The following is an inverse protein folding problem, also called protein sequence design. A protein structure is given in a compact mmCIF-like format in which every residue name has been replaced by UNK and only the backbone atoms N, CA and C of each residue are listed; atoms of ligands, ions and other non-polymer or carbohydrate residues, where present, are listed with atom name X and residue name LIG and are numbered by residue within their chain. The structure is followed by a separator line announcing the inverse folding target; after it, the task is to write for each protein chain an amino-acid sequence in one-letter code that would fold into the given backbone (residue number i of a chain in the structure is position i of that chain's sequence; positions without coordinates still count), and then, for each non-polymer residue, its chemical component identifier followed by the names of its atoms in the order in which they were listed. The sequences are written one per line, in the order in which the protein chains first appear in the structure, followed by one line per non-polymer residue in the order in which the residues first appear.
data_IF_904467267647
#
_entry.id   IF_904467267647
#
_cell.length_a   1.000
_cell.length_b   1.000
_cell.length_c   1.000
_cell.angle_alpha   90.00
_cell.angle_beta   90.00
_cell.angle_gamma   90.00
#
_symmetry.space_group_name_H-M   'P 1'
#
loop_
_entity.id
_entity.type
_entity.pdbx_description
1 polymer ?
#
# COMPACT_ATOMS: atom_id res chain seq x y z
N UNK A 1 17.50 7.96 -2.46
CA UNK A 1 16.96 6.87 -3.57
C UNK A 1 17.82 6.04 -3.95
N UNK A 2 16.22 5.34 -3.85
CA UNK A 2 16.48 3.91 -3.72
C UNK A 2 15.22 2.75 -5.13
N UNK A 3 15.74 1.94 -5.48
CA UNK A 3 15.23 1.36 -6.99
C UNK A 3 14.55 -0.11 -5.89
N UNK A 4 12.95 0.42 -6.23
CA UNK A 4 12.44 -1.02 -6.18
C UNK A 4 11.70 -1.52 -7.30
N UNK A 5 12.26 -2.50 -7.61
CA UNK A 5 11.93 -3.28 -9.01
C UNK A 5 12.30 -2.86 -9.99
N UNK A 6 13.47 -1.72 -10.42
CA UNK A 6 13.54 -1.37 -10.93
C UNK A 6 13.39 0.36 -11.08
N UNK A 7 12.28 0.70 -10.29
CA UNK A 7 11.63 1.97 -10.42
C UNK A 7 12.26 2.98 -9.18
N UNK A 8 12.84 4.26 -9.49
CA UNK A 8 13.15 5.13 -8.66
C UNK A 8 11.95 5.45 -7.72
N UNK A 9 12.71 5.64 -6.47
CA UNK A 9 11.68 5.88 -4.95
C UNK A 9 12.72 6.83 -4.53
N UNK A 10 12.37 8.38 -4.22
CA UNK A 10 13.19 9.26 -3.42
C UNK A 10 13.30 8.97 -1.97
N UNK A 11 12.64 10.06 -1.16
CA UNK A 11 12.79 9.61 0.54
C UNK A 11 10.94 8.80 0.45
N UNK A 12 10.88 7.73 0.82
CA UNK A 12 9.49 7.03 0.87
C UNK A 12 9.82 5.99 2.07
N UNK A 13 8.17 5.69 2.63
CA UNK A 13 7.91 4.95 3.42
C UNK A 13 7.32 4.05 3.49
N UNK A 14 7.07 3.39 4.28
CA UNK A 14 6.11 1.68 4.03
C UNK A 14 5.40 1.97 4.73
N UNK A 15 4.37 2.70 4.91
CA UNK A 15 3.63 2.89 6.50
C UNK A 15 2.67 1.43 6.46
N UNK A 16 1.74 1.05 5.24
CA UNK A 16 1.02 -0.09 5.81
C UNK A 16 1.13 -1.11 4.80
N UNK A 17 1.28 -2.60 5.39
CA UNK A 17 1.26 -3.76 5.04
C UNK A 17 -0.61 -4.45 4.85
N UNK A 18 -0.99 -4.81 3.98
CA UNK A 18 -2.16 -5.60 4.10
C UNK A 18 -2.33 -6.79 2.92
N UNK A 19 -2.85 -8.07 3.32
CA UNK A 19 -3.29 -9.17 2.31
C UNK A 19 -2.03 -9.46 1.48
N UNK A 20 -0.80 -9.46 2.21
CA UNK A 20 0.58 -9.07 1.06
C UNK A 20 0.80 -8.06 -0.06
N UNK A 21 0.05 -7.09 0.41
CA UNK A 21 0.43 -5.55 -0.34
C UNK A 21 1.22 -4.67 0.41
N UNK A 22 2.20 -4.26 0.26
CA UNK A 22 2.95 -3.10 0.65
C UNK A 22 2.42 -1.67 0.23
N UNK A 23 2.03 -0.67 1.05
CA UNK A 23 1.51 1.16 0.18
C UNK A 23 3.05 1.42 0.62
N UNK A 24 3.57 1.73 -0.56
CA UNK A 24 4.89 2.60 -0.91
C UNK A 24 4.50 4.30 -0.56
N UNK A 25 4.84 5.12 0.27
CA UNK A 25 4.25 6.20 0.24
C UNK A 25 5.66 7.18 0.20
N UNK A 26 5.71 8.22 -1.23
CA UNK A 26 6.85 9.31 -1.47
C UNK A 26 5.92 10.64 -1.16
N UNK A 27 6.93 11.47 -0.46
CA UNK A 27 6.28 12.89 -0.94
C UNK A 27 6.70 13.74 -2.23
N UNK A 28 5.21 14.17 -2.54
CA UNK A 28 5.88 15.00 -3.85
C UNK A 28 5.14 16.42 -3.66
N UNK A 29 5.71 17.73 -4.36
CA UNK A 29 5.47 19.00 -4.40
C UNK A 29 3.88 19.24 -4.48
N UNK A 30 3.11 18.66 -5.24
CA UNK A 30 2.11 17.90 -5.75
C UNK A 30 0.98 17.45 -4.90
N UNK A 31 1.68 16.66 -3.79
CA UNK A 31 1.08 15.76 -2.56
C UNK A 31 1.63 14.46 -2.54
N UNK A 32 0.96 13.43 -2.07
CA UNK A 32 1.28 12.48 -1.68
C UNK A 32 1.40 11.16 -2.81
N UNK A 33 2.59 10.57 -3.54
CA UNK A 33 2.74 9.56 -4.17
C UNK A 33 2.64 8.23 -3.93
N UNK A 34 1.50 7.47 -4.09
CA UNK A 34 1.05 5.99 -3.88
C UNK A 34 1.75 4.83 -4.55
N UNK A 35 2.56 4.19 -4.43
CA UNK A 35 2.64 2.95 -5.05
C UNK A 35 1.98 1.74 -4.03
N UNK A 36 1.70 0.82 -4.67
CA UNK A 36 1.20 -0.16 -4.05
C UNK A 36 1.76 -1.87 -4.85
N UNK A 37 2.45 -2.40 -4.03
CA UNK A 37 3.58 -3.60 -4.27
C UNK A 37 3.23 -4.88 -3.53
N UNK A 38 2.43 -5.98 -4.47
CA UNK A 38 1.80 -6.85 -3.91
C UNK A 38 2.75 -7.94 -4.33
N UNK A 39 2.94 -8.77 -3.10
CA UNK A 39 4.21 -10.03 -3.11
C UNK A 39 3.51 -11.27 -2.82
N UNK A 40 3.63 -11.66 -4.22
CA UNK A 40 3.42 -13.03 -4.73
C UNK A 40 4.85 -13.84 -4.65
N UNK A 41 5.18 -14.52 -4.11
CA UNK A 41 6.00 -15.43 -3.52
C UNK A 41 7.26 -14.73 -4.39
N UNK A 42 7.55 -15.24 -5.39
CA UNK A 42 9.60 -14.86 -5.79
C UNK A 42 9.29 -13.52 -6.32
N UNK A 43 7.88 -13.14 -7.46
CA UNK A 43 7.58 -12.38 -7.96
C UNK A 43 6.59 -10.96 -7.88
N UNK A 44 7.15 -10.18 -7.01
CA UNK A 44 6.38 -9.48 -6.68
C UNK A 44 6.13 -8.24 -7.57
N UNK A 45 4.63 -7.74 -7.67
CA UNK A 45 4.45 -6.35 -8.74
C UNK A 45 4.03 -5.69 -8.32
N UNK A 46 3.86 -4.45 -8.85
CA UNK A 46 3.10 -3.37 -8.66
C UNK A 46 1.97 -3.27 -9.25
N UNK A 47 0.45 -3.32 -8.35
CA UNK A 47 -0.70 -2.84 -8.88
C UNK A 47 -0.64 -1.26 -9.17
N UNK A 48 -0.07 -0.13 -8.24
CA UNK A 48 -0.51 0.79 -8.19
C UNK A 48 0.95 1.73 -8.46
N UNK A 49 1.62 2.30 -9.48
CA UNK A 49 2.73 2.69 -9.28
C UNK A 49 2.96 4.34 -9.20
N UNK A 50 3.34 5.26 -8.40
CA UNK A 50 3.09 6.44 -7.96
C UNK A 50 0.99 7.19 -8.69
N UNK A 51 0.53 6.79 -7.98
CA UNK A 51 -0.62 7.09 -8.28
C UNK A 51 -1.60 6.21 -9.60
N UNK A 52 -1.01 5.76 -10.41
CA UNK A 52 -1.04 5.52 -11.61
C UNK A 52 -1.32 3.68 -11.45
N UNK A 53 -2.46 3.56 -11.86
CA UNK A 53 -2.73 1.71 -12.50
C UNK A 53 -1.43 1.18 -13.39
N UNK A 54 -0.83 0.38 -13.36
CA UNK A 54 -0.16 -0.32 -14.11
C UNK A 54 -0.16 -2.17 -14.44
N UNK A 55 -1.00 -2.19 -14.04
CA UNK A 55 -1.97 -3.83 -14.12
C UNK A 55 -1.22 -4.48 -13.33
N UNK A 56 -1.85 -5.70 -13.18
CA UNK A 56 -1.08 -6.98 -12.04
C UNK A 56 -2.05 -8.63 -12.77
N UNK A 57 -1.39 -9.47 -12.96
CA UNK A 57 -1.65 -10.84 -13.41
C UNK A 57 -2.70 -11.51 -12.13
N UNK A 58 -2.32 -10.78 -10.83
CA UNK A 58 -2.69 -11.19 -10.09
C UNK A 58 -4.33 -10.59 -9.03
N UNK A 59 -4.80 -9.14 -10.14
CA UNK A 59 -5.59 -7.96 -9.74
C UNK A 59 -6.20 -6.93 -10.50
N UNK A 60 -7.50 -7.16 -10.75
CA UNK A 60 -8.15 -5.93 -11.50
C UNK A 60 -8.35 -4.46 -10.91
N UNK A 61 -7.53 -3.77 -11.39
CA UNK A 61 -7.62 -2.19 -10.78
C UNK A 61 -8.89 -1.03 -11.92
N UNK A 62 -9.64 -1.20 -10.84
CA UNK A 62 -10.29 0.12 -11.77
C UNK A 62 -10.03 1.43 -11.16
N UNK A 63 -9.88 2.45 -12.05
CA UNK A 63 -10.52 3.96 -11.95
C UNK A 63 -11.31 4.54 -12.76
N UNK A 64 -12.84 4.15 -11.81
CA UNK A 64 -13.94 4.73 -12.61
C UNK A 64 -14.08 6.29 -12.43
N UNK A 65 -13.38 6.78 -10.75
CA UNK A 65 -13.33 8.05 -10.94
C UNK A 65 -12.41 8.96 -10.53
N UNK A 66 -11.47 9.82 -10.91
CA UNK A 66 -9.95 10.38 -10.89
C UNK A 66 -9.97 10.86 -9.20
N UNK A 67 -8.91 9.86 -8.86
CA UNK A 67 -7.61 9.93 -8.04
C UNK A 67 -8.38 8.73 -6.84
N UNK A 68 -9.04 7.68 -7.71
CA UNK A 68 -9.84 6.64 -6.44
C UNK A 68 -9.93 5.46 -7.24
N UNK A 69 -8.73 4.35 -7.06
CA UNK A 69 -8.59 3.58 -7.49
C UNK A 69 -8.97 2.24 -6.80
N UNK A 70 -9.95 1.34 -7.43
CA UNK A 70 -10.55 0.27 -6.72
C UNK A 70 -9.79 -1.35 -7.33
N UNK A 71 -9.01 -1.95 -6.11
CA UNK A 71 -8.84 -3.59 -6.65
C UNK A 71 -9.60 -4.21 -5.83
N UNK A 72 -9.33 -5.38 -7.28
CA UNK A 72 -10.80 -6.79 -7.13
C UNK A 72 -9.69 -7.92 -7.35
N UNK A 73 -9.96 -8.71 -6.88
CA UNK A 73 -9.28 -10.19 -7.39
C UNK A 73 -9.59 -10.43 -8.56
N UNK A 74 -8.84 -11.08 -9.47
CA UNK A 74 -9.77 -11.86 -11.27
C UNK A 74 -11.14 -12.56 -10.69
N UNK A 75 -11.28 -12.99 -9.82
CA UNK A 75 -12.70 -12.95 -9.27
C UNK A 75 -13.58 -12.61 -9.53
N UNK A 76 -13.52 -10.88 -9.15
CA UNK A 76 -14.28 -9.87 -9.26
C UNK A 76 -14.83 -9.40 -7.18
N UNK A 77 -13.95 -10.30 -6.71
CA UNK A 77 -13.82 -9.85 -4.76
C UNK A 77 -13.49 -8.57 -4.60
N UNK A 78 -13.72 -7.56 -4.03
CA UNK A 78 -13.12 -6.87 -3.69
C UNK A 78 -11.90 -6.42 -2.49
N UNK A 79 -10.93 -5.63 -2.87
CA UNK A 79 -10.01 -6.21 -2.26
C UNK A 79 -9.50 -4.94 -1.21
N UNK A 80 -9.71 -3.66 -1.69
CA UNK A 80 -9.22 -2.54 -1.01
C UNK A 80 -9.88 -1.56 -2.30
N UNK A 81 -9.68 -0.21 -1.67
CA UNK A 81 -9.94 1.03 -2.32
C UNK A 81 -9.33 1.70 -1.98
N UNK A 82 -8.59 2.44 -2.90
CA UNK A 82 -7.09 3.74 -2.11
C UNK A 82 -8.01 4.97 -3.41
N UNK A 83 -7.84 5.99 -2.52
CA UNK A 83 -8.23 7.73 -3.16
C UNK A 83 -7.31 8.24 -2.76
N UNK A 84 -6.42 8.68 -3.46
CA UNK A 84 -5.43 9.78 -3.56
C UNK A 84 -5.82 11.20 -3.70
N UNK A 85 -4.94 12.26 -2.49
CA UNK A 85 -5.03 13.68 -2.98
C UNK A 85 -4.06 14.42 -1.58
N UNK A 86 -4.63 15.28 -1.40
CA UNK A 86 -3.28 15.72 -0.09
C UNK A 86 -3.24 14.77 0.93
N UNK A 87 -3.86 14.13 1.06
CA UNK A 87 -4.05 13.12 1.91
C UNK A 87 -4.09 11.53 1.19
N UNK A 88 -3.86 10.72 1.54
CA UNK A 88 -4.14 9.31 0.57
C UNK A 88 -5.23 8.17 2.19
N UNK A 89 -6.02 7.96 1.66
CA UNK A 89 -7.22 6.99 2.30
C UNK A 89 -7.15 5.40 1.58
N UNK A 90 -7.09 4.68 2.32
CA UNK A 90 -7.47 3.24 1.92
C UNK A 90 -8.71 2.05 2.74
N UNK A 91 -9.49 2.04 2.10
CA UNK A 91 -10.36 1.12 2.66
C UNK A 91 -10.21 0.08 2.27
N UNK A 92 -9.81 -0.65 2.90
CA UNK A 92 -9.40 -2.36 2.74
C UNK A 92 -10.59 -2.94 3.44
N UNK A 93 -11.12 -3.79 2.41
CA UNK A 93 -12.45 -4.92 2.72
C UNK A 93 -11.70 -6.20 3.30
N UNK A 94 -11.91 -6.91 4.65
CA UNK A 94 -11.66 -7.49 5.47
C UNK A 94 -12.47 -9.30 4.90
N UNK A 95 -11.59 -10.42 5.08
CA UNK A 95 -12.54 -11.74 4.96
C UNK A 95 -13.57 -11.57 5.88
N UNK A 96 -14.33 -10.87 6.26
CA UNK A 96 -15.57 -10.67 7.00
C UNK A 96 -16.71 -10.14 5.84
N UNK A 97 -15.92 -9.32 5.13
CA UNK A 97 -16.65 -8.43 3.85
C UNK A 97 -16.69 -6.89 5.09
N UNK A 98 -16.19 -6.86 5.77
CA UNK A 98 -16.29 -5.51 6.54
C UNK A 98 -15.31 -4.60 6.12
N UNK A 99 -15.24 -3.40 6.16
CA UNK A 99 -14.18 -2.24 5.64
C UNK A 99 -13.63 -1.89 6.51
N UNK A 100 -12.30 -1.98 6.92
CA UNK A 100 -11.47 -1.16 7.59
C UNK A 100 -10.57 0.29 7.16
N UNK A 101 -11.32 1.74 6.87
CA UNK A 101 -10.65 3.00 6.50
C UNK A 101 -9.13 2.81 7.25
N UNK A 102 -8.04 3.35 6.39
CA UNK A 102 -6.88 3.60 6.73
C UNK A 102 -6.45 4.92 6.13
N UNK A 103 -5.90 5.87 6.72
CA UNK A 103 -5.68 7.53 6.33
C UNK A 103 -4.03 7.38 6.08
N UNK A 104 -3.32 7.87 5.40
CA UNK A 104 -2.18 8.03 5.37
C UNK A 104 -2.21 9.57 4.96
N UNK A 105 -1.29 10.31 6.08
CA UNK A 105 -0.82 11.61 6.05
C UNK A 105 0.99 11.49 5.66
N UNK A 106 1.65 12.81 5.35
CA UNK A 106 3.55 12.47 5.38
C UNK A 106 3.68 11.45 6.17
N UNK A 107 3.50 12.13 7.56
CA UNK A 107 4.20 11.73 9.07
C UNK A 107 3.71 11.02 9.44
N UNK A 108 2.09 10.43 9.25
CA UNK A 108 1.38 9.71 10.27
C UNK A 108 0.13 8.68 9.76
N UNK A 109 0.23 7.18 10.00
CA UNK A 109 -1.13 6.47 9.92
C UNK A 109 -2.19 6.13 10.84
N UNK A 110 -3.13 5.96 10.10
CA UNK A 110 -4.52 6.15 11.63
C UNK A 110 -4.40 4.52 10.67
N UNK A 111 -5.18 3.89 11.06
CA UNK A 111 -5.76 2.67 11.23
C UNK A 111 -6.71 2.34 12.22
N UNK A 112 -8.25 2.71 11.91
CA UNK A 112 -9.32 2.62 13.08
C UNK A 112 -9.25 3.63 14.32
N UNK A 113 -8.86 3.27 15.54
CA UNK A 113 -8.06 3.65 16.57
C UNK A 113 -6.76 4.08 17.07
N UNK A 114 -6.10 3.21 16.04
CA UNK A 114 -4.45 3.55 16.06
C UNK A 114 -4.03 4.02 15.43
N UNK A 115 -3.58 4.79 16.18
CA UNK A 115 -2.54 5.95 14.93
C UNK A 115 -0.62 5.83 15.53
N UNK A 116 0.06 5.54 14.42
CA UNK A 116 1.75 5.77 14.48
C UNK A 116 2.09 6.95 13.13
N UNK A 117 3.61 6.79 13.69
CA UNK A 117 4.16 7.76 12.56
C UNK A 117 4.75 7.03 11.73
N UNK A 118 4.99 7.52 10.15
CA UNK A 118 5.12 6.90 8.94
C UNK A 118 6.81 6.40 9.16
N UNK A 119 6.40 5.19 9.44
CA UNK A 119 7.86 4.30 9.38
C UNK A 119 8.88 4.89 8.30
N UNK A 120 10.05 5.36 8.35
CA UNK A 120 10.61 5.93 7.65
C UNK A 120 11.86 4.72 7.64
N UNK A 121 12.14 3.59 8.17
CA UNK A 121 13.07 2.99 8.19
C UNK A 121 13.25 1.56 6.79
N UNK A 122 14.69 1.79 6.86
CA UNK A 122 14.76 1.10 5.12
C UNK A 122 14.17 -0.27 5.57
N UNK A 123 13.11 -1.16 4.96
CA UNK A 123 12.58 -2.23 4.98
C UNK A 123 11.52 -2.49 6.30
N UNK A 124 11.33 -1.12 6.99
CA UNK A 124 10.37 -1.10 7.91
C UNK A 124 8.93 -1.06 7.43
N UNK A 125 8.18 -1.77 8.10
CA UNK A 125 6.60 -1.70 7.96
C UNK A 125 6.13 -0.78 8.74
N UNK A 126 4.94 -0.02 9.46
CA UNK A 126 4.94 0.77 10.12
C UNK A 126 3.17 0.16 10.43
N UNK A 127 2.61 -0.30 10.11
CA UNK A 127 1.51 -1.00 10.26
C UNK A 127 0.57 -1.82 9.69
N UNK A 128 0.36 -3.38 10.57
CA UNK A 128 0.46 -4.24 9.18
C UNK A 128 -1.76 -4.61 10.16
N UNK A 129 -2.19 -4.46 8.82
CA UNK A 129 -3.37 -4.91 8.87
C UNK A 129 -3.14 -6.59 8.19
N UNK A 130 -4.07 -7.67 8.86
CA UNK A 130 -4.42 -8.62 8.79
C UNK A 130 -5.62 -8.91 7.73
N UNK A 131 -6.10 -9.68 7.13
CA UNK A 131 -7.10 -10.05 6.47
C UNK A 131 -7.98 -10.64 7.22
N UNK A 132 -8.33 -10.96 8.66
CA UNK A 132 -9.51 -10.70 9.54
C UNK A 132 -9.47 -9.28 10.19
N UNK A 133 -8.77 -8.21 9.95
CA UNK A 133 -8.71 -6.77 10.53
C UNK A 133 -7.79 -6.55 11.85
N UNK A 134 -7.07 -7.46 12.24
CA UNK A 134 -5.87 -7.27 13.50
C UNK A 134 -5.06 -6.19 12.88
N UNK A 135 -5.00 -5.30 13.64
CA UNK A 135 -3.85 -4.41 13.71
C UNK A 135 -2.99 -4.03 14.28
N UNK A 136 -1.40 -4.07 14.03
CA UNK A 136 -0.06 -4.39 14.34
C UNK A 136 0.58 -3.16 14.09
N UNK A 137 1.99 -2.83 14.63
CA UNK A 137 2.25 -1.59 15.29
C UNK A 137 3.78 -2.23 14.67
N UNK A 138 4.51 -2.04 13.59
CA UNK A 138 6.21 -2.27 13.64
C UNK A 138 6.31 -3.93 13.10
N UNK A 139 6.96 -3.89 11.73
CA UNK A 139 6.89 -5.08 11.43
C UNK A 139 8.09 -5.30 9.85
N UNK A 140 8.78 -5.70 9.94
CA UNK A 140 9.50 -6.19 8.37
C UNK A 140 9.15 -6.63 7.09
N UNK A 141 9.31 -6.17 6.55
CA UNK A 141 9.62 -6.11 5.11
C UNK A 141 9.84 -7.77 5.11
N UNK A 142 9.04 -8.81 4.35
CA UNK A 142 10.13 -10.13 4.28
C UNK A 142 11.08 -10.24 3.61
N UNK A 143 11.99 -11.72 4.07
CA UNK A 143 13.31 -11.30 3.68
C UNK A 143 13.54 -11.52 1.92
N UNK A 144 12.57 -12.15 1.21
CA UNK A 144 12.11 -12.39 -0.34
C UNK A 144 12.04 -11.39 -1.21
N UNK A 145 11.21 -10.15 0.08
CA UNK A 145 11.01 -8.70 -0.67
C UNK A 145 12.55 -8.02 -0.76
N UNK A 146 13.13 -7.67 0.07
CA UNK A 146 14.23 -7.17 0.84
C UNK A 146 15.40 -7.18 -0.61
N UNK A 147 15.32 -7.94 -1.30
CA UNK A 147 16.52 -7.97 -2.38
C UNK A 147 16.14 -7.13 -3.84
N UNK A 148 14.72 -6.96 -3.26
CA UNK A 148 14.36 -5.53 -4.50
C UNK A 148 13.98 -4.53 -3.77
N UNK A 149 14.93 -3.98 -3.21
CA UNK A 149 14.87 -2.94 -2.62
C UNK A 149 16.50 -2.13 -2.37
N UNK A 150 16.89 -1.79 -3.62
CA UNK A 150 18.33 -1.34 -3.93
C UNK A 150 18.80 -0.15 -3.16
#
# INVERSE_FOLDING_TARGET
MTFILGYQFEEYSIPLSFANRYFILESAPDGLKVSVLHHQEENPVFEILKNEPIGSPYSNIINSVPGVLAVRENSGRPIYQLQIGAEARAALILEDGSELEVRFTKDKIQAGKLEADNTKFAGGIGVKVSPSGRVGIGNYLPHGLLKWFQ
#
